data_IF_263157595643
#
_entry.id   IF_263157595643
#
_cell.length_a   1.000
_cell.length_b   1.000
_cell.length_c   1.000
_cell.angle_alpha   90.00
_cell.angle_beta   90.00
_cell.angle_gamma   90.00
#
_symmetry.space_group_name_H-M   'P 1'
#
loop_
_entity.id
_entity.type
_entity.pdbx_description
1 polymer ?
#
# COMPACT_ATOMS: atom_id res chain seq x y z
N UNK A 1 -14.11 29.64 -15.51
CA UNK A 1 -13.34 29.11 -16.09
C UNK A 1 -12.20 28.15 -15.24
N UNK A 2 -12.63 27.34 -14.21
CA UNK A 2 -11.90 26.30 -13.47
C UNK A 2 -12.75 25.20 -12.73
N UNK A 3 -13.68 25.12 -13.01
CA UNK A 3 -14.38 23.85 -12.64
C UNK A 3 -14.01 22.78 -13.44
N UNK A 4 -14.33 23.25 -14.79
CA UNK A 4 -13.98 21.92 -16.33
C UNK A 4 -12.73 21.38 -15.91
N UNK A 5 -11.50 22.54 -15.81
CA UNK A 5 -10.02 21.77 -15.21
C UNK A 5 -10.00 20.83 -14.30
N UNK A 6 -10.45 21.42 -13.04
CA UNK A 6 -10.45 20.48 -11.86
C UNK A 6 -11.56 19.12 -12.03
N UNK A 7 -11.92 19.13 -12.48
CA UNK A 7 -12.87 18.05 -13.21
C UNK A 7 -11.95 17.27 -13.41
N UNK A 8 -11.61 17.61 -14.76
CA UNK A 8 -10.78 17.16 -15.91
C UNK A 8 -9.56 16.21 -15.03
N UNK A 9 -8.95 17.12 -14.30
CA UNK A 9 -7.64 16.66 -13.33
C UNK A 9 -7.72 16.20 -12.59
N UNK A 10 -9.24 16.14 -12.05
CA UNK A 10 -9.19 14.92 -10.96
C UNK A 10 -9.74 13.09 -11.68
N UNK A 11 -10.39 13.31 -12.87
CA UNK A 11 -10.54 12.03 -13.82
C UNK A 11 -8.79 11.77 -14.03
N UNK A 12 -8.07 12.48 -14.83
CA UNK A 12 -6.99 12.30 -15.14
C UNK A 12 -6.07 11.62 -13.62
N UNK A 13 -6.11 12.23 -12.94
CA UNK A 13 -5.36 11.63 -11.65
C UNK A 13 -6.07 10.56 -10.94
N UNK A 14 -7.29 10.14 -11.09
CA UNK A 14 -7.83 9.02 -10.42
C UNK A 14 -7.39 7.61 -11.65
N UNK A 15 -7.30 7.78 -13.21
CA UNK A 15 -6.56 6.90 -13.92
C UNK A 15 -5.37 6.25 -13.32
N UNK A 16 -4.33 6.12 -12.66
CA UNK A 16 -3.09 6.28 -12.24
C UNK A 16 -3.21 4.89 -11.34
N UNK A 17 -3.12 3.49 -12.42
CA UNK A 17 -2.87 2.05 -11.42
C UNK A 17 -1.60 1.58 -10.00
N UNK A 18 -0.92 3.29 -9.97
CA UNK A 18 0.08 3.31 -8.74
C UNK A 18 -1.03 3.39 -7.53
N UNK A 19 -2.12 3.81 -7.90
CA UNK A 19 -2.92 4.17 -6.51
C UNK A 19 -3.49 2.87 -6.15
N UNK A 20 -3.32 1.67 -6.63
CA UNK A 20 -3.69 0.37 -6.30
C UNK A 20 -2.38 -0.93 -5.57
N UNK A 21 -1.58 0.42 -5.44
CA UNK A 21 -0.68 -0.95 -4.29
C UNK A 21 -0.90 -0.66 -3.29
N UNK A 22 -1.72 -1.42 -2.24
CA UNK A 22 -1.91 -1.57 -0.52
C UNK A 22 -0.88 -2.78 -0.60
N UNK A 23 -0.78 -2.71 1.37
CA UNK A 23 0.28 -2.79 1.80
C UNK A 23 -0.56 -4.76 2.14
N UNK A 24 -1.70 -4.82 1.48
CA UNK A 24 -2.60 -6.38 1.35
C UNK A 24 -1.96 -7.15 0.13
N UNK A 25 -1.51 -6.40 -0.88
CA UNK A 25 -0.90 -6.69 -2.17
C UNK A 25 0.33 -7.03 -1.79
N UNK A 26 1.59 -6.04 -1.07
CA UNK A 26 2.73 -6.47 -1.14
C UNK A 26 2.70 -7.51 -0.46
N UNK A 27 2.25 -7.78 0.93
CA UNK A 27 1.98 -8.23 1.65
C UNK A 27 1.99 -10.04 0.92
N UNK A 28 1.40 -10.18 0.24
CA UNK A 28 1.57 -11.53 -0.62
C UNK A 28 3.05 -12.18 -1.51
N UNK A 29 3.83 -11.44 -1.38
CA UNK A 29 5.17 -11.20 -1.51
C UNK A 29 5.95 -10.77 -0.33
N UNK A 30 6.09 -10.40 0.60
CA UNK A 30 6.63 -10.09 1.89
C UNK A 30 6.44 -11.08 2.56
N UNK A 31 5.48 -12.20 2.74
CA UNK A 31 5.52 -13.05 3.55
C UNK A 31 5.55 -14.15 3.22
N UNK A 32 6.16 -14.36 1.92
CA UNK A 32 6.89 -15.31 1.00
C UNK A 32 8.00 -15.82 1.86
N UNK A 33 7.93 -17.40 2.32
CA UNK A 33 9.21 -17.72 3.12
C UNK A 33 10.33 -18.05 2.26
N UNK A 34 10.20 -17.84 0.75
CA UNK A 34 11.31 -18.42 0.47
C UNK A 34 12.21 -16.76 0.15
N UNK A 35 11.23 -15.87 -0.42
CA UNK A 35 12.00 -14.32 0.07
C UNK A 35 12.01 -13.59 1.44
N UNK A 36 11.40 -14.31 2.53
CA UNK A 36 12.32 -14.62 3.82
C UNK A 36 13.73 -14.59 3.78
N UNK A 37 13.64 -16.27 3.12
CA UNK A 37 15.11 -16.65 3.19
C UNK A 37 16.40 -15.78 2.71
N UNK A 38 15.66 -14.81 2.03
CA UNK A 38 16.24 -14.26 1.04
C UNK A 38 17.08 -12.86 1.66
N UNK A 39 16.70 -12.24 2.38
CA UNK A 39 17.42 -12.18 3.66
C UNK A 39 18.81 -12.17 4.42
N UNK A 40 19.38 -13.63 3.90
CA UNK A 40 20.39 -13.77 4.30
C UNK A 40 21.42 -13.79 2.91
N UNK A 41 21.05 -13.67 1.94
CA UNK A 41 21.55 -14.02 0.42
C UNK A 41 22.66 -12.23 0.44
N UNK A 42 22.64 -11.62 0.79
CA UNK A 42 23.65 -10.03 0.78
C UNK A 42 24.68 -10.92 1.42
N UNK A 43 25.03 -11.53 2.49
CA UNK A 43 26.07 -12.30 3.44
C UNK A 43 26.35 -13.58 2.68
N UNK A 44 25.44 -14.38 2.34
CA UNK A 44 26.03 -15.44 1.39
C UNK A 44 26.40 -15.17 -0.28
N UNK A 45 26.23 -14.65 -0.10
CA UNK A 45 26.93 -14.06 -1.85
C UNK A 45 27.44 -13.20 -1.59
N UNK A 46 28.05 -12.45 -1.00
CA UNK A 46 29.37 -11.90 -0.80
C UNK A 46 30.19 -12.91 -1.12
N UNK A 47 30.17 -13.63 0.16
CA UNK A 47 31.15 -15.29 0.83
C UNK A 47 31.37 -15.69 -0.53
N UNK A 48 30.18 -15.58 -1.42
CA UNK A 48 30.26 -16.61 -2.51
C UNK A 48 31.12 -16.01 -3.90
N UNK A 49 30.77 -14.73 -3.63
CA UNK A 49 31.59 -13.86 -4.70
C UNK A 49 33.21 -13.75 -4.65
N UNK A 50 33.76 -13.67 -3.71
CA UNK A 50 34.94 -13.18 -3.63
C UNK A 50 35.29 -14.58 -2.94
N UNK A 51 35.17 -16.00 -3.18
CA UNK A 51 35.38 -16.88 -2.89
C UNK A 51 35.97 -18.09 -4.45
N UNK A 52 37.05 -17.34 -5.16
CA UNK A 52 37.69 -17.74 -6.63
C UNK A 52 37.62 -19.58 -6.62
N UNK A 53 37.53 -20.48 -5.40
CA UNK A 53 36.98 -21.46 -5.95
C UNK A 53 35.99 -21.76 -6.14
N UNK A 54 34.76 -21.15 -5.22
CA UNK A 54 33.26 -21.26 -5.71
C UNK A 54 33.05 -21.28 -7.07
N UNK A 55 33.71 -20.02 -7.63
CA UNK A 55 33.58 -19.30 -8.62
C UNK A 55 34.20 -20.79 -9.82
N UNK A 56 34.74 -20.80 -9.54
CA UNK A 56 35.89 -22.38 -10.45
C UNK A 56 34.65 -23.57 -10.88
N UNK A 57 34.30 -23.72 -9.58
CA UNK A 57 33.15 -24.79 -9.36
C UNK A 57 32.18 -24.61 -10.42
N UNK A 58 31.44 -23.35 -9.82
CA UNK A 58 30.11 -22.98 -10.48
C UNK A 58 30.14 -22.65 -11.80
N UNK A 59 31.77 -22.38 -12.68
CA UNK A 59 31.43 -21.90 -13.94
C UNK A 59 31.35 -23.10 -14.70
N UNK A 60 30.65 -22.53 -16.40
CA UNK A 60 29.79 -23.13 -16.46
C UNK A 60 30.78 -24.39 -17.58
N UNK A 61 30.46 -25.70 -17.90
CA UNK A 61 31.42 -26.06 -19.16
C UNK A 61 31.97 -25.74 -19.70
N UNK A 62 33.12 -25.22 -20.21
CA UNK A 62 33.32 -24.37 -21.25
C UNK A 62 33.16 -25.67 -22.39
N UNK A 63 33.34 -26.45 -22.73
CA UNK A 63 32.50 -27.72 -24.26
C UNK A 63 31.26 -27.35 -24.18
N UNK A 64 30.19 -26.56 -23.42
CA UNK A 64 28.49 -26.46 -23.48
C UNK A 64 28.83 -24.59 -23.91
N UNK A 65 30.06 -24.13 -23.35
CA UNK A 65 29.93 -22.26 -24.27
C UNK A 65 30.35 -22.36 -25.62
N UNK A 66 31.31 -23.08 -25.45
CA UNK A 66 32.05 -23.89 -27.10
C UNK A 66 30.99 -24.30 -27.95
N UNK A 67 30.33 -25.08 -27.86
CA UNK A 67 29.64 -25.54 -28.76
C UNK A 67 28.35 -24.62 -28.87
N UNK A 68 28.04 -24.01 -27.77
CA UNK A 68 27.28 -22.64 -27.90
C UNK A 68 27.34 -21.67 -28.91
N UNK A 69 28.23 -21.19 -29.06
CA UNK A 69 29.44 -20.07 -29.20
C UNK A 69 29.85 -20.46 -30.37
N UNK A 70 30.33 -21.41 -30.52
CA UNK A 70 31.35 -21.53 -31.67
C UNK A 70 32.62 -21.19 -32.01
N UNK A 71 33.05 -20.73 -30.29
CA UNK A 71 34.33 -20.00 -30.28
C UNK A 71 35.28 -21.44 -30.37
N UNK A 72 36.39 -20.72 -30.44
CA UNK A 72 37.56 -21.46 -30.00
C UNK A 72 37.66 -22.16 -28.35
N UNK A 73 38.64 -22.91 -28.59
CA UNK A 73 39.14 -23.69 -27.40
C UNK A 73 39.64 -22.57 -26.13
N UNK A 74 40.41 -21.95 -26.15
CA UNK A 74 40.97 -20.69 -25.24
C UNK A 74 39.82 -19.67 -24.97
N UNK A 75 39.12 -18.96 -26.11
CA UNK A 75 38.32 -18.08 -25.98
C UNK A 75 36.90 -18.78 -25.33
N UNK A 76 36.52 -20.04 -25.68
CA UNK A 76 35.39 -20.68 -24.77
C UNK A 76 35.44 -20.68 -23.19
N UNK A 77 36.90 -20.77 -22.78
CA UNK A 77 37.16 -20.84 -20.98
C UNK A 77 36.83 -19.65 -20.67
N UNK A 78 37.70 -18.50 -21.49
CA UNK A 78 37.22 -16.88 -20.87
C UNK A 78 35.70 -16.71 -20.28
N UNK A 79 34.86 -16.47 -22.27
CA UNK A 79 33.61 -16.30 -22.45
C UNK A 79 32.73 -16.91 -21.46
N UNK A 80 32.70 -18.43 -21.10
CA UNK A 80 31.80 -18.85 -20.18
C UNK A 80 32.10 -18.85 -18.82
N UNK A 81 33.38 -18.09 -18.19
CA UNK A 81 33.38 -17.94 -16.99
C UNK A 81 32.89 -16.30 -17.04
N UNK A 82 33.00 -15.44 -18.27
CA UNK A 82 32.42 -13.96 -17.99
C UNK A 82 31.00 -14.18 -17.59
N UNK A 83 30.49 -15.04 -18.64
CA UNK A 83 29.23 -15.13 -18.68
C UNK A 83 28.56 -15.55 -16.82
N UNK A 84 29.26 -17.09 -16.74
CA UNK A 84 28.83 -17.51 -15.35
C UNK A 84 28.95 -15.96 -14.08
N UNK A 85 29.88 -15.62 -14.50
CA UNK A 85 30.07 -14.82 -13.69
C UNK A 85 29.13 -13.31 -13.83
N UNK A 86 28.57 -13.16 -14.80
CA UNK A 86 27.41 -11.94 -15.42
C UNK A 86 25.87 -12.56 -14.32
N UNK A 87 25.73 -13.66 -15.09
CA UNK A 87 24.82 -14.46 -14.23
C UNK A 87 24.64 -14.16 -12.53
N UNK A 88 26.18 -14.76 -11.87
CA UNK A 88 25.95 -14.67 -10.96
C UNK A 88 25.24 -13.23 -9.82
N UNK A 89 25.92 -12.34 -10.74
CA UNK A 89 25.61 -10.98 -9.93
C UNK A 89 24.31 -10.62 -10.49
N UNK A 90 23.92 -10.69 -11.35
CA UNK A 90 22.17 -10.49 -11.44
C UNK A 90 21.67 -11.32 -10.49
N UNK A 91 21.69 -12.20 -10.12
CA UNK A 91 21.52 -13.27 -8.96
C UNK A 91 21.37 -12.74 -8.22
N UNK A 92 22.89 -12.26 -7.27
CA UNK A 92 22.89 -12.47 -5.81
C UNK A 92 22.31 -10.81 -6.30
N UNK A 93 22.25 -9.56 -6.72
CA UNK A 93 21.91 -8.36 -6.90
C UNK A 93 20.29 -8.33 -6.64
N UNK A 94 19.83 -9.44 -7.71
CA UNK A 94 18.44 -9.52 -7.75
C UNK A 94 18.02 -10.06 -6.39
N UNK A 95 18.34 -11.30 -5.78
CA UNK A 95 17.98 -11.55 -4.64
C UNK A 95 18.59 -10.81 -3.36
N UNK A 96 19.37 -10.21 -3.78
CA UNK A 96 19.48 -8.63 -2.17
C UNK A 96 18.53 -7.76 -2.29
N UNK A 97 17.79 -7.26 -3.30
CA UNK A 97 17.23 -6.28 -3.14
C UNK A 97 15.44 -7.25 -2.89
N UNK A 98 15.34 -7.94 -3.02
CA UNK A 98 14.32 -9.04 -2.48
C UNK A 98 14.33 -9.37 -1.16
N UNK A 99 15.70 -9.57 -0.82
CA UNK A 99 15.99 -9.42 0.77
C UNK A 99 15.67 -8.17 1.70
N UNK A 100 15.80 -7.22 0.78
CA UNK A 100 15.77 -5.84 0.97
C UNK A 100 14.91 -5.25 1.27
N UNK A 101 13.95 -5.34 0.11
CA UNK A 101 12.05 -5.37 0.02
C UNK A 101 11.83 -5.93 0.96
N UNK A 102 12.06 -7.32 1.35
CA UNK A 102 11.35 -7.63 2.23
C UNK A 102 11.67 -7.43 3.93
N UNK A 103 12.90 -7.21 4.19
CA UNK A 103 12.61 -6.47 5.70
C UNK A 103 12.73 -5.35 5.91
N UNK A 104 12.30 -4.10 5.11
CA UNK A 104 11.13 -3.32 4.58
C UNK A 104 9.91 -2.93 5.04
N UNK A 105 9.70 -4.41 4.36
CA UNK A 105 7.67 -4.50 4.65
C UNK A 105 7.86 -5.39 5.95
N UNK A 106 8.79 -6.15 6.39
CA UNK A 106 8.11 -6.54 8.19
C UNK A 106 9.20 -5.32 8.53
N UNK A 107 9.73 -4.78 8.52
CA UNK A 107 9.85 -3.02 9.12
C UNK A 107 8.12 -2.01 9.22
N UNK A 108 8.09 -1.83 8.05
CA UNK A 108 7.04 -0.84 7.52
C UNK A 108 5.89 -1.27 7.94
N UNK A 109 5.51 -2.55 7.15
CA UNK A 109 3.64 -3.04 7.23
C UNK A 109 3.14 -2.69 8.60
N UNK A 110 2.45 -2.22 8.78
CA UNK A 110 1.62 -2.14 9.86
C UNK A 110 1.18 -3.40 10.09
N UNK A 111 0.78 -3.57 11.73
CA UNK A 111 0.78 -5.14 11.90
C UNK A 111 -0.58 -5.67 12.08
N UNK A 112 -1.58 -4.99 12.15
CA UNK A 112 -3.35 -4.93 11.37
C UNK A 112 -3.14 -6.02 10.10
N UNK A 113 -2.54 -5.79 8.91
CA UNK A 113 -2.43 -6.22 7.80
C UNK A 113 -1.19 -7.37 7.84
N UNK A 114 -0.40 -7.45 8.51
CA UNK A 114 0.51 -8.50 8.53
C UNK A 114 -0.11 -9.39 9.40
N UNK A 115 -1.04 -9.18 10.42
CA UNK A 115 -1.92 -10.14 11.08
C UNK A 115 -3.12 -10.94 10.18
N UNK A 116 -3.61 -9.64 9.23
CA UNK A 116 -5.26 -10.21 8.91
C UNK A 116 -4.52 -10.49 7.20
N UNK A 117 -4.89 -11.03 6.53
CA UNK A 117 -5.10 -11.13 5.12
C UNK A 117 -6.01 -10.70 4.05
N UNK A 118 -6.96 -10.43 5.12
CA UNK A 118 -8.40 -9.68 4.03
C UNK A 118 -9.00 -9.54 5.43
N UNK A 119 -10.16 -8.25 4.88
CA UNK A 119 -11.37 -7.23 5.79
C UNK A 119 -11.99 -8.44 5.95
N UNK A 120 -12.73 -9.53 6.12
CA UNK A 120 -13.34 -10.26 6.51
C UNK A 120 -12.77 -11.14 7.58
N UNK A 121 -11.49 -11.88 7.30
CA UNK A 121 -10.54 -12.33 8.57
C UNK A 121 -10.99 -11.69 9.85
N UNK A 122 -10.04 -10.22 9.65
CA UNK A 122 -10.28 -8.86 10.35
C UNK A 122 -11.50 -9.11 11.34
N UNK A 123 -12.51 -8.91 10.47
CA UNK A 123 -13.63 -8.42 11.07
C UNK A 123 -14.08 -9.55 11.87
N UNK A 124 -14.29 -11.07 11.28
CA UNK A 124 -14.37 -12.27 12.43
C UNK A 124 -13.46 -12.11 13.49
N UNK A 125 -12.43 -11.99 13.20
CA UNK A 125 -11.63 -12.07 14.99
C UNK A 125 -11.36 -11.63 15.48
N UNK A 126 -11.65 -9.66 15.23
CA UNK A 126 -11.93 -8.25 15.99
C UNK A 126 -12.77 -8.20 16.61
N UNK A 127 -13.84 -8.01 15.85
CA UNK A 127 -15.31 -7.84 16.33
C UNK A 127 -16.16 -8.41 17.06
N UNK A 128 -15.60 -9.51 17.44
CA UNK A 128 -16.54 -10.10 19.02
C UNK A 128 -15.48 -9.65 20.37
N UNK A 129 -14.16 -9.16 19.79
CA UNK A 129 -13.22 -8.41 20.78
C UNK A 129 -13.45 -6.97 21.03
N UNK A 130 -14.14 -6.53 21.09
CA UNK A 130 -13.95 -5.15 20.38
C UNK A 130 -15.31 -4.60 21.65
N UNK A 131 -14.24 -3.76 22.38
CA UNK A 131 -15.07 -2.45 23.70
C UNK A 131 -15.48 -1.38 23.04
N UNK A 132 -16.14 -0.65 23.97
CA UNK A 132 -16.57 0.95 23.52
C UNK A 132 -15.05 1.59 23.80
N UNK A 133 -14.61 1.40 25.17
CA UNK A 133 -13.26 2.51 25.03
C UNK A 133 -12.37 2.35 23.56
N UNK A 134 -12.42 0.58 23.35
CA UNK A 134 -11.65 0.72 21.28
C UNK A 134 -12.31 1.67 20.60
N UNK A 135 -13.59 1.63 20.47
CA UNK A 135 -14.57 2.18 19.40
C UNK A 135 -14.31 3.47 19.49
N UNK A 136 -14.00 4.33 20.70
CA UNK A 136 -13.33 5.60 20.84
C UNK A 136 -12.25 6.14 20.32
N UNK A 137 -11.50 5.30 20.14
CA UNK A 137 -10.27 5.01 19.67
C UNK A 137 -10.32 4.92 17.93
N UNK A 138 -10.62 4.15 17.04
CA UNK A 138 -10.84 3.69 16.02
C UNK A 138 -11.47 4.89 15.43
N UNK A 139 -13.04 4.93 15.63
CA UNK A 139 -13.59 6.53 15.20
C UNK A 139 -12.82 7.80 14.81
N UNK A 140 -12.39 8.16 15.16
CA UNK A 140 -11.13 9.19 15.20
C UNK A 140 -10.17 8.90 14.19
N UNK A 141 -9.70 7.99 14.64
CA UNK A 141 -8.80 7.31 13.61
C UNK A 141 -9.19 7.22 12.28
N UNK A 142 -9.90 6.43 12.12
CA UNK A 142 -11.17 6.33 10.71
C UNK A 142 -11.32 8.18 10.34
N UNK A 143 -11.64 8.46 10.76
CA UNK A 143 -12.39 9.92 10.82
C UNK A 143 -10.77 10.99 10.31
N UNK A 144 -9.46 11.04 10.88
CA UNK A 144 -8.49 11.79 10.61
C UNK A 144 -7.78 11.10 9.54
N UNK A 145 -8.14 9.73 9.18
CA UNK A 145 -7.45 9.62 7.88
C UNK A 145 -8.15 9.93 6.45
N UNK A 146 -9.97 10.15 7.23
CA UNK A 146 -10.64 10.16 5.85
C UNK A 146 -10.18 12.06 5.76
N UNK A 147 -10.19 12.69 6.42
CA UNK A 147 -9.79 14.31 6.47
C UNK A 147 -8.21 14.56 6.13
N UNK A 148 -7.42 13.54 6.37
CA UNK A 148 -6.20 13.68 5.71
C UNK A 148 -6.15 13.92 4.37
N UNK A 149 -7.38 12.29 3.69
CA UNK A 149 -6.90 12.05 2.05
C UNK A 149 -7.85 13.56 1.35
N UNK A 150 -9.21 13.35 2.06
CA UNK A 150 -9.57 14.96 1.68
C UNK A 150 -9.21 16.05 1.21
N UNK A 151 -7.85 16.37 2.20
CA UNK A 151 -6.87 17.60 2.46
C UNK A 151 -7.42 18.63 2.50
N UNK A 152 -8.27 18.31 3.89
CA UNK A 152 -8.61 19.22 4.80
C UNK A 152 -8.07 20.43 5.48
N UNK A 153 -6.39 19.71 5.68
CA UNK A 153 -5.83 20.85 6.01
C UNK A 153 -4.59 21.58 4.92
N UNK A 154 -4.87 22.92 5.13
CA UNK A 154 -5.20 23.85 4.32
C UNK A 154 -3.98 24.27 3.75
N UNK A 155 -2.46 23.78 4.11
CA UNK A 155 -1.52 24.44 4.49
C UNK A 155 -0.03 23.79 3.62
N UNK A 156 -0.56 22.20 2.87
CA UNK A 156 0.58 21.62 2.70
C UNK A 156 0.75 20.99 0.83
N UNK A 157 0.81 22.20 0.32
CA UNK A 157 0.94 21.84 -1.36
C UNK A 157 1.71 20.83 -1.52
N UNK A 158 2.88 20.50 -0.80
CA UNK A 158 3.82 19.90 -1.37
C UNK A 158 3.63 18.31 -1.21
N UNK A 159 2.64 18.48 -0.44
CA UNK A 159 2.33 16.71 0.84
C UNK A 159 1.16 16.37 -0.20
N UNK A 160 0.15 17.53 -0.94
CA UNK A 160 -1.25 17.46 -1.79
C UNK A 160 -0.82 15.81 -2.89
N UNK A 161 0.44 15.70 -3.54
CA UNK A 161 0.80 14.44 -4.34
C UNK A 161 0.71 13.16 -3.91
N UNK A 162 1.76 13.34 -2.62
CA UNK A 162 2.06 11.81 -2.48
C UNK A 162 0.65 11.78 -1.46
N UNK A 163 -0.38 12.46 -0.61
CA UNK A 163 -1.85 12.38 -0.12
C UNK A 163 -2.45 11.71 -1.25
N UNK A 164 -2.39 12.06 -2.35
CA UNK A 164 -3.38 11.18 -3.54
C UNK A 164 -3.04 9.70 -4.28
N UNK A 165 -1.72 9.70 -3.74
CA UNK A 165 -1.24 8.25 -3.92
C UNK A 165 -1.99 7.23 -3.17
N UNK A 166 -2.56 7.71 -2.15
CA UNK A 166 -2.53 6.51 -0.65
C UNK A 166 -4.13 6.29 -0.70
N UNK A 167 -5.01 7.63 -1.43
CA UNK A 167 -6.81 8.05 -1.31
C UNK A 167 -7.14 6.52 -2.04
N UNK A 168 -8.06 5.49 -1.48
CA UNK A 168 -8.73 4.02 -1.48
C UNK A 168 -10.19 5.25 -1.61
N UNK A 169 -11.10 4.91 -3.24
CA UNK A 169 -11.74 5.72 -3.71
C UNK A 169 -13.39 4.47 -3.02
N UNK A 170 -12.90 3.26 -2.57
CA UNK A 170 -14.32 3.05 -1.62
C UNK A 170 -13.81 3.24 -0.25
N UNK A 171 -13.00 3.54 -0.13
CA UNK A 171 -12.75 3.97 1.64
C UNK A 171 -13.48 5.29 1.74
N UNK A 172 -13.69 5.80 1.08
CA UNK A 172 -14.64 7.15 0.64
C UNK A 172 -16.18 6.95 0.59
N UNK A 173 -16.44 6.03 -0.40
CA UNK A 173 -17.87 5.62 -0.44
C UNK A 173 -18.01 4.84 0.95
N UNK A 174 -17.59 4.27 1.55
CA UNK A 174 -17.85 3.37 2.91
C UNK A 174 -17.89 4.21 3.53
N UNK A 175 -17.22 5.60 3.68
CA UNK A 175 -17.26 6.37 4.47
C UNK A 175 -18.41 7.25 5.03
N UNK A 176 -18.69 8.08 3.53
CA UNK A 176 -19.86 8.88 3.52
C UNK A 176 -21.22 7.93 3.70
N UNK A 177 -21.41 6.90 2.96
CA UNK A 177 -22.27 6.03 3.38
C UNK A 177 -22.79 5.44 5.04
N UNK A 178 -21.44 5.24 5.54
CA UNK A 178 -21.63 4.92 6.93
C UNK A 178 -22.52 5.87 8.04
N UNK A 179 -21.27 7.42 7.72
CA UNK A 179 -21.45 8.30 8.37
C UNK A 179 -22.72 8.76 8.42
N UNK A 180 -23.33 9.69 6.91
CA UNK A 180 -24.73 9.17 6.69
C UNK A 180 -25.85 8.73 7.56
N UNK A 181 -25.67 7.51 7.57
CA UNK A 181 -26.31 6.67 8.11
C UNK A 181 -26.74 6.21 9.50
N UNK A 182 -25.19 6.50 10.18
CA UNK A 182 -25.10 6.95 11.52
C UNK A 182 -25.88 8.15 11.94
N UNK A 183 -25.62 9.20 11.11
CA UNK A 183 -25.69 10.23 12.05
C UNK A 183 -27.50 10.39 11.47
N UNK A 184 -28.27 9.58 10.46
CA UNK A 184 -29.95 9.41 10.71
C UNK A 184 -30.64 8.39 11.85
N UNK A 185 -29.39 7.88 12.37
CA UNK A 185 -29.41 6.97 13.68
C UNK A 185 -29.22 7.64 15.04
N UNK A 186 -28.58 8.48 15.05
CA UNK A 186 -29.00 9.45 16.33
C UNK A 186 -29.98 9.75 16.80
N UNK A 187 -30.03 9.99 18.40
CA UNK A 187 -30.92 10.51 18.74
C UNK A 187 -31.32 11.79 18.50
N UNK A 188 -32.85 11.97 18.36
CA UNK A 188 -33.13 13.50 17.56
C UNK A 188 -32.26 14.38 18.64
N UNK A 189 -31.33 15.07 18.13
CA UNK A 189 -30.83 16.37 18.76
C UNK A 189 -31.79 17.75 18.66
N UNK A 190 -32.96 17.78 19.61
CA UNK A 190 -33.76 19.09 19.19
C UNK A 190 -32.35 19.86 19.27
N UNK A 191 -32.17 20.75 18.27
CA UNK A 191 -31.55 21.56 18.12
C UNK A 191 -31.43 22.98 18.73
N UNK A 192 -32.85 22.88 19.37
CA UNK A 192 -33.31 24.49 20.28
C UNK A 192 -32.59 24.40 21.71
N UNK A 193 -31.16 23.68 21.81
CA UNK A 193 -29.94 24.21 23.02
C UNK A 193 -28.90 24.62 22.52
N UNK A 194 -28.45 24.82 21.62
CA UNK A 194 -27.48 25.80 20.75
C UNK A 194 -27.76 26.42 20.19
N UNK A 195 -29.40 27.07 19.84
CA UNK A 195 -29.26 27.78 19.28
C UNK A 195 -29.29 29.24 19.62
N UNK A 196 -28.63 29.61 21.00
CA UNK A 196 -28.76 30.81 21.40
C UNK A 196 -27.97 32.11 21.32
N UNK A 197 -26.93 31.81 20.66
CA UNK A 197 -25.65 32.77 20.65
C UNK A 197 -24.97 33.45 18.79
N UNK A 198 -25.68 32.40 18.03
CA UNK A 198 -25.03 32.87 17.00
C UNK A 198 -25.97 32.96 16.06
N UNK A 199 -26.00 34.13 15.71
CA UNK A 199 -27.20 35.06 15.14
C UNK A 199 -26.69 35.78 14.13
N UNK A 200 -25.89 35.26 12.87
CA UNK A 200 -25.07 35.87 11.71
C UNK A 200 -25.56 35.15 10.65
N UNK A 201 -26.46 34.97 10.52
CA UNK A 201 -27.36 35.43 8.59
C UNK A 201 -27.12 33.81 7.99
N UNK A 202 -26.05 33.28 7.82
CA UNK A 202 -24.84 31.59 7.72
C UNK A 202 -25.26 30.28 8.22
N UNK A 203 -26.78 30.35 8.23
CA UNK A 203 -26.98 28.86 9.40
C UNK A 203 -26.46 27.87 8.26
N UNK A 204 -25.17 27.52 8.08
CA UNK A 204 -25.19 26.38 7.52
C UNK A 204 -25.48 25.42 8.64
N UNK A 205 -26.13 24.46 9.06
CA UNK A 205 -25.97 23.73 10.21
C UNK A 205 -24.47 22.98 10.49
N UNK A 206 -24.09 22.61 11.43
CA UNK A 206 -22.97 22.30 11.77
C UNK A 206 -22.36 21.23 11.13
N UNK A 207 -23.08 20.16 10.81
CA UNK A 207 -22.87 19.36 10.45
C UNK A 207 -22.84 18.61 8.83
N UNK A 208 -24.03 19.60 8.52
CA UNK A 208 -24.91 19.45 7.29
C UNK A 208 -23.97 20.23 5.86
N UNK A 209 -24.38 19.38 4.49
CA UNK A 209 -24.70 20.66 3.61
C UNK A 209 -25.30 21.52 3.19
N UNK A 210 -25.13 22.76 2.12
CA UNK A 210 -26.07 23.68 1.84
C UNK A 210 -27.43 23.05 1.72
N UNK A 211 -27.98 21.75 1.56
CA UNK A 211 -28.92 21.01 1.40
C UNK A 211 -29.91 20.23 2.45
N UNK A 212 -29.42 20.37 3.52
CA UNK A 212 -29.50 19.68 4.84
C UNK A 212 -29.22 18.49 4.65
N UNK A 213 -28.01 17.76 3.77
CA UNK A 213 -27.32 16.76 3.94
C UNK A 213 -26.15 16.34 4.94
N UNK A 214 -26.22 15.28 5.72
CA UNK A 214 -25.17 15.41 6.47
C UNK A 214 -24.10 15.35 5.41
N UNK A 215 -22.73 16.18 5.87
CA UNK A 215 -21.54 16.43 5.27
C UNK A 215 -20.26 15.55 6.43
N UNK A 216 -19.76 14.42 5.35
CA UNK A 216 -19.13 13.30 6.17
C UNK A 216 -17.80 14.07 6.05
N UNK A 217 -17.23 15.27 5.40
CA UNK A 217 -16.12 16.13 5.79
C UNK A 217 -16.09 17.04 6.90
N UNK A 218 -17.36 17.40 7.39
CA UNK A 218 -17.44 18.54 8.47
C UNK A 218 -17.78 17.47 9.94
N UNK A 219 -18.53 16.64 9.48
CA UNK A 219 -18.64 15.34 10.69
C UNK A 219 -17.21 14.51 11.02
N UNK A 220 -16.47 13.81 9.77
CA UNK A 220 -14.84 13.64 10.04
C UNK A 220 -14.29 14.64 11.38
N UNK A 221 -13.70 16.04 10.26
CA UNK A 221 -13.25 16.96 11.37
C UNK A 221 -13.84 17.22 12.61
N UNK A 222 -15.40 16.91 12.67
CA UNK A 222 -15.46 17.01 14.15
C UNK A 222 -15.51 15.90 15.21
N UNK A 223 -15.28 14.70 14.57
CA UNK A 223 -14.91 14.17 15.16
C UNK A 223 -13.63 13.83 15.47
N UNK A 224 -12.30 13.95 14.47
CA UNK A 224 -11.27 14.01 14.98
C UNK A 224 -10.56 15.54 15.35
N UNK A 225 -11.34 16.24 15.58
CA UNK A 225 -10.71 17.70 16.16
C UNK A 225 -10.48 18.11 17.72
N UNK A 226 -11.09 16.67 17.94
CA UNK A 226 -11.37 16.39 20.00
C UNK A 226 -12.21 17.36 20.50
N UNK A 227 -12.27 17.60 21.92
CA UNK A 227 -13.13 17.41 22.78
C UNK A 227 -13.83 18.67 23.04
N UNK A 228 -13.34 19.95 22.36
CA UNK A 228 -13.75 21.40 23.04
C UNK A 228 -15.41 21.71 22.05
N UNK A 229 -15.48 21.32 21.00
CA UNK A 229 -16.29 21.91 20.13
C UNK A 229 -17.61 20.72 19.97
N UNK A 230 -17.46 19.49 20.19
CA UNK A 230 -18.82 18.52 19.91
C UNK A 230 -18.90 17.28 20.80
N UNK A 231 -18.41 17.34 22.30
CA UNK A 231 -18.11 16.23 23.02
C UNK A 231 -19.58 15.63 22.75
N UNK A 232 -21.01 15.96 22.91
CA UNK A 232 -22.14 15.51 23.00
C UNK A 232 -22.41 14.73 21.72
N UNK A 233 -22.25 15.08 20.68
CA UNK A 233 -22.29 14.89 18.90
C UNK A 233 -21.32 13.56 19.16
N UNK A 234 -20.00 13.70 19.54
CA UNK A 234 -19.05 12.98 19.17
C UNK A 234 -19.16 11.74 20.10
N UNK A 235 -19.72 11.64 21.44
CA UNK A 235 -20.21 10.82 22.44
C UNK A 235 -21.73 9.91 21.39
N UNK A 236 -22.28 10.64 21.34
CA UNK A 236 -23.47 10.06 20.60
C UNK A 236 -23.38 9.10 19.77
N UNK A 237 -22.82 9.53 18.79
CA UNK A 237 -22.19 9.11 17.54
C UNK A 237 -21.38 7.65 17.73
N UNK A 238 -20.28 7.82 18.70
CA UNK A 238 -19.47 6.54 19.14
C UNK A 238 -20.49 5.66 19.96
N UNK A 239 -21.80 6.10 20.14
CA UNK A 239 -22.61 4.72 20.84
C UNK A 239 -23.30 4.29 19.68
N UNK A 240 -23.64 5.51 18.98
CA UNK A 240 -24.31 4.68 17.86
C UNK A 240 -23.13 3.86 16.19
N UNK A 241 -21.87 3.80 16.81
CA UNK A 241 -20.69 3.05 16.22
C UNK A 241 -20.91 1.74 16.42
N UNK A 242 -20.69 1.83 17.82
CA UNK A 242 -20.72 0.67 18.68
C UNK A 242 -21.86 -0.07 18.58
N UNK A 243 -22.86 -0.17 17.62
CA UNK A 243 -24.36 -0.81 17.11
C UNK A 243 -23.90 -1.97 16.35
N UNK A 244 -24.60 -3.17 16.55
CA UNK A 244 -24.21 -4.25 15.63
C UNK A 244 -24.18 -4.12 14.39
N UNK A 245 -24.81 -3.27 13.89
CA UNK A 245 -24.93 -2.59 12.24
C UNK A 245 -23.80 -2.00 11.83
N UNK A 246 -23.31 -1.10 12.45
CA UNK A 246 -22.27 -0.73 11.86
C UNK A 246 -20.69 -1.33 12.20
N UNK A 247 -20.82 -1.84 13.25
CA UNK A 247 -19.70 -1.83 13.74
C UNK A 247 -18.53 -2.97 12.86
N UNK A 248 -19.29 -3.80 11.43
CA UNK A 248 -18.32 -4.53 10.72
C UNK A 248 -17.54 -3.61 9.84
N UNK A 249 -18.65 -2.50 9.47
CA UNK A 249 -18.22 -1.24 8.31
C UNK A 249 -16.93 -0.82 8.53
N UNK A 250 -17.13 -0.19 10.11
CA UNK A 250 -16.06 0.65 10.95
C UNK A 250 -14.53 -0.66 11.03
N UNK A 251 -14.76 -1.46 11.29
CA UNK A 251 -13.57 -2.43 11.19
C UNK A 251 -13.35 -2.49 10.07
N UNK A 252 -13.76 -2.66 8.69
CA UNK A 252 -13.67 -2.55 7.12
C UNK A 252 -12.53 -1.41 6.74
N UNK A 253 -13.40 0.01 7.67
CA UNK A 253 -13.03 1.32 7.20
C UNK A 253 -11.16 1.17 7.91
N UNK A 254 -11.58 0.51 9.36
CA UNK A 254 -9.86 0.77 10.01
C UNK A 254 -9.05 -0.05 9.03
N UNK A 255 -9.50 -1.37 8.65
CA UNK A 255 -8.85 -1.97 7.76
C UNK A 255 -8.12 -1.31 6.71
N UNK A 256 -8.84 -0.97 5.94
CA UNK A 256 -8.72 0.14 4.43
C UNK A 256 -7.73 1.11 5.04
N UNK A 257 -7.98 2.15 6.26
CA UNK A 257 -6.94 2.92 6.09
C UNK A 257 -5.78 2.15 7.24
N UNK A 258 -5.54 1.28 7.54
CA UNK A 258 -4.58 0.76 7.66
C UNK A 258 -3.65 0.39 6.10
N UNK A 259 -4.08 -0.52 5.25
CA UNK A 259 -3.96 -0.84 4.11
C UNK A 259 -3.17 -0.10 3.39
N UNK A 260 -3.89 1.41 3.72
CA UNK A 260 -3.39 2.36 2.92
C UNK A 260 -2.49 2.88 3.45
N UNK A 261 -1.62 3.25 4.71
CA UNK A 261 -0.75 4.48 5.50
C UNK A 261 0.33 4.13 4.46
N UNK A 262 0.81 5.12 4.40
CA UNK A 262 2.58 5.11 4.13
C UNK A 262 2.84 5.39 2.57
N UNK A 263 2.22 5.43 1.64
CA UNK A 263 1.67 5.40 0.08
C UNK A 263 3.26 5.53 -0.04
N UNK A 264 4.11 6.62 0.37
CA UNK A 264 5.72 6.68 -0.03
C UNK A 264 6.28 5.03 0.01
N UNK A 265 6.57 4.82 1.13
CA UNK A 265 6.90 3.63 1.50
C UNK A 265 6.75 2.16 0.97
N UNK A 266 4.83 1.93 0.80
CA UNK A 266 4.63 1.43 -0.34
C UNK A 266 5.08 1.04 -1.34
N UNK A 267 5.11 2.30 -2.17
CA UNK A 267 5.63 2.52 -3.23
C UNK A 267 6.98 2.42 -3.47
N UNK A 268 7.79 2.58 -2.66
CA UNK A 268 9.44 2.47 -2.61
C UNK A 268 9.85 0.47 -2.42
N UNK A 269 9.12 0.22 -1.62
CA UNK A 269 9.18 -1.18 -1.19
C UNK A 269 8.88 -1.92 -2.42
N UNK A 270 7.67 -1.46 -3.29
CA UNK A 270 7.17 -2.58 -4.12
C UNK A 270 8.44 -2.57 -5.61
N UNK A 271 8.80 -0.94 -5.69
CA UNK A 271 9.76 -0.27 -6.54
C UNK A 271 11.49 -1.58 -6.22
N UNK A 272 11.62 -1.42 -5.07
CA UNK A 272 12.41 -2.36 -4.37
C UNK A 272 12.29 -3.87 -4.89
N UNK A 273 10.96 -4.80 -4.71
CA UNK A 273 10.62 -6.02 -5.33
C UNK A 273 10.68 -5.97 -6.80
N UNK A 274 10.07 -5.35 -7.84
CA UNK A 274 10.00 -5.14 -8.89
C UNK A 274 11.22 -4.82 -9.39
N UNK A 275 12.85 -4.08 -8.99
CA UNK A 275 13.72 -4.10 -9.51
C UNK A 275 14.59 -5.14 -9.34
N UNK A 276 14.42 -6.11 -7.83
CA UNK A 276 14.84 -7.80 -7.87
C UNK A 276 14.22 -8.61 -8.50
N UNK A 277 12.98 -8.60 -9.23
CA UNK A 277 13.00 -9.48 -9.93
C UNK A 277 12.72 -9.13 -11.46
N UNK A 278 13.02 -7.86 -12.05
CA UNK A 278 13.68 -7.72 -12.91
C UNK A 278 14.97 -8.13 -13.67
N UNK A 279 15.87 -7.75 -12.35
CA UNK A 279 17.43 -8.30 -12.00
C UNK A 279 17.48 -9.92 -12.26
N UNK A 280 16.52 -10.56 -11.39
CA UNK A 280 16.38 -11.92 -11.74
C UNK A 280 16.10 -12.29 -13.22
N UNK A 281 15.14 -12.10 -13.97
CA UNK A 281 14.78 -12.24 -15.28
C UNK A 281 15.88 -11.81 -16.55
N UNK A 282 16.47 -10.77 -16.23
CA UNK A 282 17.60 -10.63 -17.49
C UNK A 282 18.23 -11.97 -18.10
N UNK A 283 19.10 -12.84 -16.81
CA UNK A 283 19.78 -14.19 -17.27
C UNK A 283 18.62 -15.06 -17.60
N UNK A 284 17.51 -14.76 -17.10
CA UNK A 284 16.74 -16.03 -17.91
C UNK A 284 15.81 -15.60 -19.18
N UNK A 285 15.77 -14.43 -19.48
CA UNK A 285 15.33 -14.09 -20.51
C UNK A 285 16.79 -14.66 -21.98
N UNK A 286 17.93 -13.50 -20.99
CA UNK A 286 18.72 -14.05 -22.33
C UNK A 286 19.23 -15.04 -22.46
N UNK A 287 18.97 -16.09 -21.93
CA UNK A 287 19.11 -18.18 -21.63
C UNK A 287 17.94 -18.29 -23.21
N UNK A 288 17.00 -17.61 -22.48
CA UNK A 288 15.51 -18.23 -23.42
C UNK A 288 15.76 -17.63 -25.04
N UNK A 289 16.17 -15.76 -24.86
CA UNK A 289 16.06 -15.60 -26.78
C UNK A 289 17.34 -15.75 -27.73
N UNK A 290 18.56 -16.70 -26.70
CA UNK A 290 19.45 -17.45 -27.19
C UNK A 290 18.89 -19.02 -27.86
N UNK A 291 18.43 -19.71 -26.86
CA UNK A 291 17.58 -20.65 -27.07
C UNK A 291 16.33 -20.59 -28.85
N UNK A 292 15.87 -19.75 -28.65
CA UNK A 292 15.24 -18.86 -29.50
C UNK A 292 15.83 -19.22 -31.05
N UNK A 293 16.54 -18.29 -30.73
CA UNK A 293 17.69 -17.75 -32.00
C UNK A 293 17.62 -19.29 -32.75
N UNK A 294 18.78 -19.83 -31.63
CA UNK A 294 19.54 -20.88 -32.14
C UNK A 294 17.94 -22.25 -33.16
N UNK A 295 17.19 -22.41 -32.40
CA UNK A 295 15.76 -23.23 -32.85
C UNK A 295 15.65 -22.56 -34.18
N UNK A 296 15.72 -21.01 -34.77
CA UNK A 296 15.57 -20.29 -36.18
C UNK A 296 16.31 -20.48 -37.07
N UNK A 297 17.49 -20.12 -36.53
CA UNK A 297 18.78 -20.75 -37.04
C UNK A 297 19.97 -22.20 -36.82
N UNK A 298 19.22 -23.07 -37.41
CA UNK A 298 19.80 -24.37 -36.92
C UNK A 298 21.27 -25.04 -37.49
N UNK A 299 21.38 -24.01 -38.72
CA UNK A 299 22.47 -24.33 -39.81
C UNK A 299 23.41 -23.29 -40.29
N UNK A 300 23.67 -22.35 -39.52
CA UNK A 300 24.36 -21.46 -39.81
C UNK A 300 25.78 -21.83 -39.05
#
# INVERSE_FOLDING_TARGET
MNLYLKHWYWNVTNSHTIKHIPWSTIRRIGQSRLIALTIIVPFLGSLLLFNQSIVDVLTLSPDLVRRWLHLSVDESTAEARKLTLARLYYIYFGLTFLGIGSALFVLFCPLEIKNYSSIIEYQTTEAPLISQPRMTLILPFIAYQYSRWMGDEVNDDTLGFWRGLGQPDDFHVLFSAVISEMYQDLPNYDDDQERGELADGNENHLYEDFRGRPDPSKIAHAIHSGPQISLGFTADLEAVAFKAKFRNDIFAMQYMAYDHTKPFLRTFIASVYGLGFLLLLIPTAQTFFRLLLHLIHPHS
#
